data_IF_611371474811
#
_entry.id   IF_611371474811
#
_cell.length_a   1.000
_cell.length_b   1.000
_cell.length_c   1.000
_cell.angle_alpha   90.00
_cell.angle_beta   90.00
_cell.angle_gamma   90.00
#
_symmetry.space_group_name_H-M   'P 1'
#
loop_
_entity.id
_entity.type
_entity.pdbx_description
1 polymer ?
#
# COMPACT_ATOMS: atom_id res chain seq x y z
N UNK A 1 -30.13 31.62 16.55
CA UNK A 1 -29.63 30.26 15.73
C UNK A 1 -28.56 29.70 15.59
N UNK A 2 -28.29 29.10 16.87
CA UNK A 2 -27.05 28.05 16.90
C UNK A 2 -26.57 27.20 15.90
N UNK A 3 -25.53 27.75 15.70
CA UNK A 3 -25.11 26.63 14.63
C UNK A 3 -24.11 25.21 15.04
N UNK A 4 -25.11 24.45 15.10
CA UNK A 4 -24.68 22.92 15.63
C UNK A 4 -23.26 23.14 15.03
N UNK A 5 -22.34 22.86 15.36
CA UNK A 5 -21.03 22.12 14.60
C UNK A 5 -21.44 20.87 14.53
N UNK A 6 -21.29 20.57 13.32
CA UNK A 6 -20.94 18.66 13.16
C UNK A 6 -20.25 18.03 14.00
N UNK A 7 -20.16 16.89 14.85
CA UNK A 7 -19.23 16.33 15.29
C UNK A 7 -18.30 16.45 14.36
N UNK A 8 -16.93 16.63 14.74
CA UNK A 8 -15.68 15.95 14.37
C UNK A 8 -15.90 14.57 14.20
N UNK A 9 -15.54 14.23 12.97
CA UNK A 9 -15.78 12.77 12.57
C UNK A 9 -13.95 12.11 13.36
N UNK A 10 -14.11 11.71 14.13
CA UNK A 10 -12.68 10.69 14.51
C UNK A 10 -12.48 9.90 12.92
N UNK A 11 -11.08 9.86 12.81
CA UNK A 11 -10.47 9.02 11.62
C UNK A 11 -9.00 8.24 12.77
N UNK A 12 -9.13 7.02 12.27
CA UNK A 12 -7.61 6.24 12.75
C UNK A 12 -7.22 5.31 11.53
N UNK A 13 -5.91 5.78 11.51
CA UNK A 13 -4.96 4.88 10.56
C UNK A 13 -4.67 3.26 11.49
N UNK A 14 -5.17 2.10 11.20
CA UNK A 14 -5.17 0.59 11.60
C UNK A 14 -3.55 0.67 11.24
N UNK A 15 -2.54 1.19 11.15
CA UNK A 15 -1.25 1.11 10.52
C UNK A 15 0.24 1.43 11.30
N UNK A 16 1.17 1.13 11.88
CA UNK A 16 2.41 1.37 11.67
C UNK A 16 2.84 2.31 10.68
N UNK A 17 2.59 1.79 9.54
CA UNK A 17 3.20 2.31 8.35
C UNK A 17 3.51 3.94 8.36
N UNK A 18 5.09 4.70 8.61
CA UNK A 18 5.28 5.83 8.05
C UNK A 18 4.64 6.55 6.58
N UNK A 19 4.41 5.66 5.68
CA UNK A 19 4.63 6.15 4.65
C UNK A 19 3.08 6.74 4.44
N UNK A 20 1.82 5.41 4.84
CA UNK A 20 0.54 5.81 5.28
C UNK A 20 0.24 6.73 5.61
N UNK A 21 0.96 7.15 7.26
CA UNK A 21 1.05 7.86 8.09
C UNK A 21 1.04 9.48 7.07
N UNK A 22 2.49 9.56 6.60
CA UNK A 22 2.67 10.65 5.90
C UNK A 22 1.31 11.22 4.67
N UNK A 23 1.09 9.93 3.68
CA UNK A 23 -0.37 10.71 2.60
C UNK A 23 -1.69 11.02 3.51
N UNK A 24 -1.63 10.60 4.65
CA UNK A 24 -2.88 10.96 5.26
C UNK A 24 -2.82 12.17 6.00
N UNK A 25 -1.38 12.71 6.15
CA UNK A 25 -0.93 13.93 6.81
C UNK A 25 -1.17 14.89 5.43
N UNK A 26 -0.69 14.53 4.08
CA UNK A 26 -0.53 15.46 2.89
C UNK A 26 -1.77 15.38 2.51
N UNK A 27 -2.56 14.44 2.76
CA UNK A 27 -4.09 14.95 2.56
C UNK A 27 -4.69 15.91 3.55
N UNK A 28 -3.87 16.26 4.79
CA UNK A 28 -4.90 17.13 5.46
C UNK A 28 -5.80 16.22 6.35
N UNK A 29 -5.73 15.01 6.53
CA UNK A 29 -6.63 14.53 7.48
C UNK A 29 -5.98 14.26 8.76
N UNK A 30 -6.94 14.92 9.54
CA UNK A 30 -6.59 14.71 11.14
C UNK A 30 -7.18 13.32 11.37
N UNK A 31 -5.96 12.57 12.28
CA UNK A 31 -5.97 11.40 12.53
C UNK A 31 -5.65 10.27 13.59
N UNK A 32 -5.67 9.41 14.41
CA UNK A 32 -5.23 8.70 15.44
C UNK A 32 -4.31 7.63 14.78
N UNK A 33 -3.56 7.38 15.78
CA UNK A 33 -2.37 6.10 14.54
C UNK A 33 -2.70 5.03 16.24
N UNK A 34 -3.72 3.52 15.52
CA UNK A 34 -3.95 2.79 16.54
C UNK A 34 -3.62 1.26 15.28
N UNK A 35 -2.38 0.87 16.09
CA UNK A 35 -2.25 -0.34 15.08
C UNK A 35 -2.73 -1.56 15.56
N UNK A 36 -3.44 -2.28 14.44
CA UNK A 36 -4.16 -3.56 14.57
C UNK A 36 -2.63 -4.65 15.23
N UNK A 37 -3.42 -5.60 15.73
CA UNK A 37 -3.37 -6.86 16.65
C UNK A 37 -3.26 -8.08 16.08
N UNK A 38 -3.66 -8.10 14.31
CA UNK A 38 -4.32 -9.11 13.54
C UNK A 38 -3.07 -9.95 13.00
N UNK A 39 -2.83 -10.93 13.56
CA UNK A 39 -2.19 -12.41 12.99
C UNK A 39 -1.93 -12.70 11.46
N UNK A 40 -1.20 -11.97 10.96
CA UNK A 40 -1.32 -11.64 9.67
C UNK A 40 -0.73 -13.32 8.71
N UNK A 41 -0.42 -13.96 9.22
CA UNK A 41 0.15 -15.08 8.90
C UNK A 41 -1.01 -16.09 9.29
N UNK A 42 -1.68 -16.63 10.08
CA UNK A 42 -2.76 -17.44 9.84
C UNK A 42 -4.06 -16.67 9.35
N UNK A 43 -3.72 -15.86 8.93
CA UNK A 43 -5.21 -15.24 7.98
C UNK A 43 -4.53 -15.74 6.20
N UNK A 44 -3.40 -15.30 6.29
CA UNK A 44 -2.89 -15.03 4.99
C UNK A 44 -2.87 -16.81 4.37
N UNK A 45 -2.17 -17.48 5.67
CA UNK A 45 -2.41 -19.12 5.13
C UNK A 45 -4.07 -19.70 4.82
N UNK A 46 -5.07 -19.00 5.16
CA UNK A 46 -6.45 -19.06 4.69
C UNK A 46 -7.14 -18.74 3.63
N UNK A 47 -6.25 -17.73 3.14
CA UNK A 47 -6.59 -17.10 1.77
C UNK A 47 -5.72 -17.81 0.75
N UNK A 48 -6.59 -18.34 -0.37
CA UNK A 48 -5.61 -18.11 -1.65
C UNK A 48 -5.15 -17.49 -2.19
N UNK A 49 -3.60 -17.54 -2.52
CA UNK A 49 -2.84 -16.97 -3.37
C UNK A 49 -3.33 -16.38 -4.41
N UNK A 50 -3.86 -17.36 -5.02
CA UNK A 50 -4.37 -16.61 -6.68
C UNK A 50 -5.12 -15.66 -7.43
N UNK A 51 -5.70 -15.28 -5.71
CA UNK A 51 -6.68 -14.01 -6.01
C UNK A 51 -6.42 -13.00 -5.43
N UNK A 52 -5.26 -11.78 -5.39
CA UNK A 52 -4.61 -10.86 -5.11
C UNK A 52 -5.45 -9.98 -4.75
N UNK A 53 -6.50 -9.65 -5.33
CA UNK A 53 -7.51 -8.50 -4.86
C UNK A 53 -8.15 -9.18 -3.48
N UNK A 54 -8.62 -10.50 -3.68
CA UNK A 54 -9.26 -10.58 -2.50
C UNK A 54 -8.31 -10.89 -1.18
N UNK A 55 -7.48 -11.21 -1.46
CA UNK A 55 -6.59 -11.45 -0.84
C UNK A 55 -6.00 -9.97 0.15
N UNK A 56 -5.44 -8.99 -0.44
CA UNK A 56 -5.50 -7.49 -0.10
C UNK A 56 -6.35 -7.04 0.54
N UNK A 57 -7.62 -7.48 0.58
CA UNK A 57 -8.87 -6.65 0.60
C UNK A 57 -8.87 -7.23 2.53
N UNK A 58 -8.73 -8.57 1.90
CA UNK A 58 -8.81 -9.50 3.30
C UNK A 58 -8.02 -9.09 4.41
N UNK A 59 -7.11 -8.80 4.34
CA UNK A 59 -6.04 -8.09 4.87
C UNK A 59 -6.28 -7.32 5.46
N UNK A 60 -6.97 -6.01 4.71
CA UNK A 60 -7.08 -4.64 4.92
C UNK A 60 -8.10 -4.72 5.13
N UNK A 61 -8.94 -4.98 5.20
CA UNK A 61 -10.60 -5.33 6.19
C UNK A 61 -10.46 -5.60 7.62
N UNK A 62 -9.24 -6.93 7.86
CA UNK A 62 -8.83 -7.54 9.12
C UNK A 62 -8.21 -6.46 9.95
N UNK A 63 -8.06 -5.74 9.12
CA UNK A 63 -7.21 -4.88 10.29
C UNK A 63 -7.74 -3.36 10.78
N UNK A 64 -8.75 -3.40 9.93
CA UNK A 64 -9.84 -2.08 9.75
C UNK A 64 -10.96 -2.77 10.60
N UNK A 65 -11.28 -4.22 11.10
CA UNK A 65 -12.50 -4.34 12.33
C UNK A 65 -11.51 -5.11 13.32
N UNK A 66 -10.41 -5.36 13.55
CA UNK A 66 -9.84 -5.52 14.92
C UNK A 66 -10.15 -3.97 15.46
N UNK A 67 -9.29 -3.19 15.21
CA UNK A 67 -9.06 -1.98 15.40
C UNK A 67 -11.03 -0.98 15.61
N UNK A 68 -11.63 -1.45 14.93
CA UNK A 68 -12.95 -0.48 14.67
C UNK A 68 -13.87 -1.46 15.64
N UNK A 69 -13.71 -2.45 16.25
CA UNK A 69 -14.12 -3.47 17.45
C UNK A 69 -14.24 -3.24 18.52
N UNK A 70 -12.70 -2.22 18.61
CA UNK A 70 -12.18 -1.49 20.19
C UNK A 70 -12.68 0.35 20.08
N UNK A 71 -12.53 0.41 18.75
CA UNK A 71 -12.65 2.06 19.15
C UNK A 71 -14.11 2.48 18.63
N UNK A 72 -14.91 2.57 19.32
CA UNK A 72 -16.42 3.21 18.66
C UNK A 72 -16.35 4.56 18.15
N UNK A 73 -17.33 4.57 17.16
CA UNK A 73 -17.69 5.96 16.87
C UNK A 73 -16.74 6.62 15.81
N UNK A 74 -15.88 5.91 15.62
CA UNK A 74 -14.21 6.38 14.41
C UNK A 74 -14.76 5.53 13.42
N UNK A 75 -14.09 6.16 12.51
CA UNK A 75 -13.51 5.32 10.95
C UNK A 75 -12.68 4.99 10.62
N UNK A 76 -11.82 3.96 11.12
CA UNK A 76 -10.69 3.54 11.24
C UNK A 76 -10.80 2.55 9.29
N UNK A 77 -9.61 3.27 9.37
CA UNK A 77 -8.81 3.04 8.31
C UNK A 77 -8.09 1.67 8.06
N UNK A 78 -8.23 0.62 7.50
CA UNK A 78 -6.99 -0.40 7.17
C UNK A 78 -6.21 -0.62 5.88
N UNK A 79 -5.50 -0.86 5.75
CA UNK A 79 -4.63 -1.18 4.13
C UNK A 79 -3.82 -1.96 4.83
N UNK A 80 -3.53 -3.06 3.09
CA UNK A 80 -2.84 -3.96 2.95
C UNK A 80 -2.20 -3.37 1.43
N UNK A 81 -0.72 -4.37 1.43
CA UNK A 81 -0.10 -4.01 0.07
C UNK A 81 1.02 -5.38 0.07
N UNK A 82 0.63 -5.57 -1.24
CA UNK A 82 1.45 -7.08 -1.71
C UNK A 82 2.05 -6.47 -2.69
N UNK A 83 3.67 -7.41 -3.06
CA UNK A 83 3.75 -7.45 -4.47
C UNK A 83 4.22 -8.67 -5.28
N UNK A 84 3.59 -8.43 -6.26
CA UNK A 84 3.44 -9.75 -7.16
C UNK A 84 4.54 -9.85 -8.44
N UNK A 85 4.45 -11.34 -8.35
CA UNK A 85 5.63 -11.56 -10.13
C UNK A 85 4.85 -12.85 -10.29
N UNK A 86 4.41 -12.75 -11.46
CA UNK A 86 3.72 -14.66 -11.41
C UNK A 86 2.77 -14.79 -10.72
N UNK A 87 3.38 -15.85 -10.05
CA UNK A 87 1.89 -15.93 -9.60
C UNK A 87 2.68 -16.37 -7.90
N UNK A 88 4.11 -15.87 -7.80
CA UNK A 88 4.43 -15.74 -6.50
C UNK A 88 4.26 -14.28 -5.78
N UNK A 89 3.97 -14.10 -4.24
CA UNK A 89 3.73 -12.99 -3.71
C UNK A 89 5.48 -12.99 -2.79
N UNK A 90 5.62 -11.41 -2.98
CA UNK A 90 7.15 -11.01 -2.40
C UNK A 90 6.85 -10.37 -0.98
N UNK A 91 7.34 -11.49 0.16
CA UNK A 91 6.96 -10.59 1.40
C UNK A 91 8.49 -9.79 1.77
N UNK A 92 8.38 -8.69 2.81
CA UNK A 92 9.50 -8.05 3.38
C UNK A 92 10.96 -8.91 3.49
N UNK A 93 11.58 -8.85 2.41
CA UNK A 93 12.88 -9.16 2.21
C UNK A 93 14.06 -9.57 4.02
N UNK A 94 13.58 -8.95 4.53
CA UNK A 94 14.41 -8.96 6.42
C UNK A 94 16.09 -8.67 6.25
N UNK A 95 16.37 -9.79 5.20
CA UNK A 95 17.84 -9.31 4.94
C UNK A 95 18.31 -9.21 3.66
N UNK A 96 19.87 -8.89 3.51
CA UNK A 96 20.65 -8.34 2.18
C UNK A 96 20.20 -9.66 1.35
N UNK A 97 20.85 -10.53 1.50
CA UNK A 97 21.03 -11.90 0.89
C UNK A 97 19.46 -12.12 0.12
N UNK A 98 18.01 -11.84 0.83
CA UNK A 98 16.66 -11.62 0.34
C UNK A 98 16.35 -10.90 -0.57
N UNK A 99 16.88 -9.46 -0.07
CA UNK A 99 16.66 -8.42 -0.80
C UNK A 99 17.00 -8.51 -2.84
N UNK A 100 18.92 -9.09 -2.37
CA UNK A 100 19.51 -9.73 -3.63
C UNK A 100 18.57 -10.02 -4.18
N UNK A 101 18.21 -11.60 -3.65
CA UNK A 101 17.30 -12.84 -4.59
C UNK A 101 15.74 -12.39 -4.81
N UNK A 102 15.19 -11.53 -4.38
CA UNK A 102 13.90 -10.46 -4.96
C UNK A 102 14.14 -9.25 -5.92
N UNK A 103 15.40 -8.70 -5.79
CA UNK A 103 15.77 -8.00 -6.89
C UNK A 103 16.15 -8.58 -8.28
N UNK A 104 16.88 -9.41 -8.14
CA UNK A 104 17.34 -9.98 -9.18
C UNK A 104 16.07 -11.03 -10.20
N UNK A 105 15.31 -11.46 -9.56
CA UNK A 105 14.07 -12.16 -9.77
C UNK A 105 13.30 -11.34 -10.36
N UNK A 106 13.21 -9.83 -9.99
CA UNK A 106 12.37 -8.45 -10.68
C UNK A 106 13.10 -7.87 -11.88
N UNK A 107 14.44 -8.21 -11.98
CA UNK A 107 14.97 -7.75 -12.97
C UNK A 107 14.55 -7.44 -14.16
N UNK A 108 14.78 -6.24 -15.41
CA UNK A 108 13.86 -6.64 -16.50
C UNK A 108 12.85 -7.06 -16.52
N UNK A 109 11.84 -7.59 -15.34
CA UNK A 109 10.51 -7.78 -15.69
C UNK A 109 9.54 -6.86 -15.10
N UNK A 110 8.60 -6.99 -15.25
CA UNK A 110 7.09 -6.25 -14.91
C UNK A 110 6.52 -7.11 -13.95
N UNK A 111 5.80 -6.69 -12.37
CA UNK A 111 5.40 -7.01 -11.95
C UNK A 111 4.34 -6.23 -10.99
N UNK A 112 3.78 -6.11 -10.11
CA UNK A 112 2.43 -5.63 -9.80
C UNK A 112 2.17 -5.51 -8.05
N UNK A 113 1.81 -3.99 -7.53
CA UNK A 113 2.09 -3.79 -6.33
C UNK A 113 0.06 -4.01 -6.48
N UNK A 114 0.03 -4.45 -5.51
CA UNK A 114 -1.51 -4.76 -5.09
C UNK A 114 -2.15 -4.07 -3.82
N UNK A 115 -2.72 -3.05 -3.98
CA UNK A 115 -3.28 -2.28 -2.32
C UNK A 115 -4.51 -2.81 -2.29
N UNK A 116 -4.59 -2.71 -1.06
CA UNK A 116 -6.36 -3.22 -0.81
C UNK A 116 -6.55 -1.96 0.53
N UNK A 117 -7.64 -0.85 0.20
CA UNK A 117 -8.38 -0.41 1.53
C UNK A 117 -9.48 -1.10 1.53
N UNK A 118 -9.59 -0.64 3.57
CA UNK A 118 -10.72 -1.00 3.99
C UNK A 118 -11.17 -0.07 5.16
N UNK A 119 -12.42 0.85 4.84
CA UNK A 119 -13.10 1.49 5.65
C UNK A 119 -13.42 0.81 6.89
N UNK A 120 -13.79 0.83 8.44
CA UNK A 120 -14.67 0.05 8.91
C UNK A 120 -15.28 1.07 9.90
N UNK A 121 -16.10 0.96 10.70
CA UNK A 121 -17.15 1.90 11.68
C UNK A 121 -17.89 0.84 12.65
N UNK A 122 -17.82 1.35 14.08
CA UNK A 122 -18.65 0.37 14.79
C UNK A 122 -18.77 -1.60 14.37
N UNK A 123 -17.40 -1.64 13.96
CA UNK A 123 -17.18 -3.01 13.80
C UNK A 123 -18.18 -3.69 12.26
N UNK A 124 -18.20 -2.88 11.65
CA UNK A 124 -18.48 -2.91 10.23
C UNK A 124 -18.01 -2.37 9.26
N UNK A 125 -17.85 -3.35 8.30
CA UNK A 125 -17.19 -2.39 6.55
C UNK A 125 -18.22 -1.74 6.13
N UNK A 126 -17.93 -0.40 6.07
CA UNK A 126 -18.88 0.60 5.48
C UNK A 126 -17.90 0.70 3.75
N UNK A 127 -16.85 0.99 3.52
CA UNK A 127 -16.33 0.83 2.14
C UNK A 127 -14.91 0.01 2.03
N UNK A 128 -14.78 -0.39 0.90
CA UNK A 128 -13.39 -0.97 0.69
C UNK A 128 -13.25 -0.69 -1.16
N UNK A 129 -11.84 -1.09 -1.48
CA UNK A 129 -11.17 -0.23 -2.79
C UNK A 129 -9.91 -1.18 -2.89
N UNK A 130 -9.66 -1.49 -4.23
CA UNK A 130 -8.54 -2.14 -4.94
C UNK A 130 -7.56 -1.04 -5.74
N UNK A 131 -6.71 -1.04 -6.00
CA UNK A 131 -5.96 -0.88 -6.49
C UNK A 131 -4.86 -1.55 -7.35
N UNK A 132 -4.36 -1.55 -8.57
CA UNK A 132 -3.28 -2.29 -8.83
C UNK A 132 -2.07 -1.29 -9.57
N UNK A 133 -0.70 -1.40 -9.33
CA UNK A 133 0.14 -0.26 -10.33
C UNK A 133 1.13 -1.66 -10.88
N UNK A 134 1.16 -1.69 -12.53
CA UNK A 134 1.90 -2.47 -13.14
C UNK A 134 3.76 -1.54 -13.14
N UNK A 135 5.03 -2.21 -12.65
CA UNK A 135 6.01 -2.08 -12.17
C UNK A 135 6.73 -2.55 -13.50
N UNK A 136 7.59 -2.25 -14.44
CA UNK A 136 8.38 -2.24 -15.25
C UNK A 136 9.65 -1.76 -14.97
N UNK A 137 10.67 -3.35 -14.26
CA UNK A 137 12.06 -2.92 -13.60
C UNK A 137 12.73 -2.88 -14.86
N UNK A 138 14.20 -1.89 -15.03
CA UNK A 138 15.23 -1.97 -15.62
C UNK A 138 15.65 -3.39 -15.68
N UNK A 139 16.68 -4.30 -16.48
CA UNK A 139 17.80 -5.16 -16.24
C UNK A 139 18.97 -4.27 -15.49
N UNK A 140 18.93 -4.94 -14.60
CA UNK A 140 19.97 -4.20 -13.69
C UNK A 140 20.81 -5.43 -12.92
N UNK A 141 22.30 -4.90 -12.84
CA UNK A 141 23.43 -5.86 -12.86
C UNK A 141 23.51 -5.86 -11.42
N UNK A 142 24.13 -6.87 -11.23
CA UNK A 142 24.91 -7.60 -9.55
C UNK A 142 25.27 -6.24 -8.49
N UNK A 143 25.85 -5.61 -9.28
CA UNK A 143 26.89 -4.58 -8.81
C UNK A 143 25.69 -3.27 -8.74
N UNK A 144 24.75 -3.21 -9.32
CA UNK A 144 23.56 -1.79 -9.43
C UNK A 144 22.21 -2.59 -8.50
N UNK A 145 22.01 -3.29 -8.14
CA UNK A 145 21.21 -4.12 -7.01
C UNK A 145 22.26 -4.36 -6.07
N UNK A 146 23.21 -4.43 -5.34
CA UNK A 146 24.02 -4.73 -4.03
C UNK A 146 23.97 -2.61 -3.97
N UNK A 147 24.63 -2.28 -4.90
CA UNK A 147 24.64 -0.63 -4.38
C UNK A 147 23.37 0.17 -3.65
N UNK A 148 22.46 -0.27 -4.76
CA UNK A 148 20.76 0.13 -4.07
C UNK A 148 20.54 -0.48 -2.77
N UNK A 149 20.68 -1.71 -2.70
CA UNK A 149 20.58 -2.38 -1.13
C UNK A 149 21.27 -1.48 0.15
N UNK A 150 22.27 -1.40 -0.67
CA UNK A 150 23.67 -0.47 0.70
C UNK A 150 23.08 0.58 1.11
N UNK A 151 22.15 1.60 -0.10
CA UNK A 151 21.80 2.99 -0.41
C UNK A 151 20.42 2.76 0.68
N UNK A 152 19.56 2.07 0.19
CA UNK A 152 18.20 2.11 0.47
C UNK A 152 17.57 1.66 1.51
N UNK A 153 18.39 0.55 2.10
CA UNK A 153 18.02 -0.31 2.74
C UNK A 153 16.45 -0.82 2.95
N UNK A 154 16.20 -1.39 1.44
CA UNK A 154 15.17 -1.75 1.50
C UNK A 154 14.08 -3.40 2.42
N UNK A 155 14.56 -3.29 3.78
CA UNK A 155 14.63 -4.41 4.49
C UNK A 155 13.57 -4.84 4.65
N UNK A 156 12.29 -3.83 4.85
CA UNK A 156 11.16 -3.55 5.33
C UNK A 156 10.11 -3.54 4.60
N UNK A 157 10.47 -3.42 3.01
CA UNK A 157 9.85 -3.22 1.88
C UNK A 157 9.24 -4.21 1.05
N UNK A 158 7.95 -4.62 0.96
CA UNK A 158 7.45 -5.86 0.32
C UNK A 158 8.51 -5.22 -1.36
N UNK A 159 8.61 -6.79 -1.95
CA UNK A 159 9.41 -6.50 -3.22
C UNK A 159 10.78 -5.90 -3.07
N UNK A 160 11.48 -6.07 -2.23
CA UNK A 160 12.80 -5.32 -1.88
C UNK A 160 13.26 -3.94 -2.49
N UNK A 161 12.04 -3.01 -2.85
CA UNK A 161 12.84 -1.31 -3.15
C UNK A 161 11.45 -0.58 -2.36
N UNK A 162 11.59 0.47 -2.40
CA UNK A 162 11.01 1.61 -1.44
C UNK A 162 10.79 2.54 -2.49
N UNK A 163 9.56 2.62 -3.12
CA UNK A 163 9.15 3.67 -4.37
C UNK A 163 9.47 5.67 -4.14
N UNK A 164 8.96 5.32 -2.81
CA UNK A 164 9.32 6.78 -2.39
C UNK A 164 10.94 7.63 -2.31
N UNK A 165 11.41 6.46 -2.12
CA UNK A 165 13.33 6.96 -2.03
C UNK A 165 14.12 6.43 -3.43
N UNK A 166 14.90 5.89 -3.40
CA UNK A 166 16.36 5.74 -4.46
C UNK A 166 15.09 4.65 -5.55
N UNK A 167 14.21 3.79 -5.16
CA UNK A 167 13.48 2.53 -5.92
C UNK A 167 12.85 2.97 -6.76
N UNK A 168 12.53 4.01 -6.64
CA UNK A 168 12.31 5.21 -8.18
C UNK A 168 12.76 4.34 -9.63
N UNK A 169 14.38 4.61 -8.89
CA UNK A 169 15.12 4.88 -10.22
C UNK A 169 15.48 3.15 -10.68
N UNK A 170 15.14 2.33 -10.36
CA UNK A 170 15.44 0.78 -10.75
C UNK A 170 14.05 0.73 -11.76
N UNK A 171 12.98 1.75 -12.18
CA UNK A 171 12.24 1.48 -12.99
C UNK A 171 12.46 1.96 -14.32
N UNK A 172 11.79 1.48 -15.89
CA UNK A 172 11.62 1.82 -16.89
C UNK A 172 10.06 2.93 -17.10
N UNK A 173 9.78 1.49 -16.67
CA UNK A 173 8.08 2.08 -16.76
C UNK A 173 7.02 2.08 -15.53
N UNK A 174 6.08 2.97 -14.92
CA UNK A 174 5.10 2.22 -14.21
C UNK A 174 3.72 2.64 -14.70
N UNK A 175 2.78 1.55 -14.44
CA UNK A 175 1.26 2.36 -15.04
C UNK A 175 0.05 1.87 -13.80
N UNK A 176 -0.66 2.76 -13.67
CA UNK A 176 -1.81 2.45 -12.44
C UNK A 176 -1.57 3.53 -11.41
N UNK A 177 -2.13 3.38 -10.41
CA UNK A 177 -2.36 3.99 -8.86
C UNK A 177 -1.65 3.44 -8.22
N UNK A 178 -0.36 4.04 -7.76
CA UNK A 178 0.36 3.79 -7.05
C UNK A 178 0.26 4.81 -5.81
N UNK A 179 -0.55 4.01 -4.76
CA UNK A 179 -1.06 4.85 -3.29
C UNK A 179 0.21 5.95 -2.72
N UNK A 180 1.69 5.74 -3.05
CA UNK A 180 3.29 6.15 -2.68
C UNK A 180 3.16 7.51 -3.99
N UNK A 181 3.00 7.25 -5.14
CA UNK A 181 3.00 8.42 -6.18
C UNK A 181 2.20 9.79 -5.69
N UNK A 182 2.90 10.51 -4.75
CA UNK A 182 1.94 12.04 -5.31
C UNK A 182 2.15 12.40 -6.92
N UNK A 183 1.01 12.27 -7.08
CA UNK A 183 1.05 13.06 -8.58
C UNK A 183 2.01 14.31 -8.88
N UNK A 184 2.64 14.41 -9.95
CA UNK A 184 3.28 15.88 -10.16
C UNK A 184 2.45 16.52 -10.20
N UNK A 185 2.88 18.25 -10.51
CA UNK A 185 1.60 18.89 -10.93
C UNK A 185 1.51 18.67 -12.16
N UNK A 186 2.34 18.09 -13.29
CA UNK A 186 2.69 17.96 -14.70
C UNK A 186 1.35 16.89 -14.75
N UNK A 187 1.39 16.03 -14.00
CA UNK A 187 0.30 14.52 -14.22
C UNK A 187 -1.26 14.82 -14.08
N UNK A 188 -1.96 16.00 -13.54
CA UNK A 188 -2.82 16.45 -13.83
C UNK A 188 -3.61 17.07 -14.54
N UNK A 189 -3.10 16.82 -15.97
CA UNK A 189 -3.72 16.66 -17.39
C UNK A 189 -4.95 15.89 -17.43
N UNK A 190 -6.05 16.64 -16.94
CA UNK A 190 -7.72 16.42 -17.60
C UNK A 190 -7.41 15.47 -17.95
N UNK A 191 -8.24 14.62 -17.61
CA UNK A 191 -9.78 13.43 -18.10
C UNK A 191 -10.74 14.72 -18.10
N UNK A 192 -11.20 15.62 -18.82
CA UNK A 192 -12.94 16.25 -19.16
C UNK A 192 -13.27 14.84 -19.66
N UNK A 193 -14.16 15.27 -19.11
CA UNK A 193 -15.39 14.14 -19.33
C UNK A 193 -16.18 14.75 -20.55
N UNK A 194 -16.43 14.67 -21.75
CA UNK A 194 -17.40 14.92 -22.93
C UNK A 194 -18.76 14.90 -22.20
N UNK A 195 -18.97 16.37 -22.70
CA UNK A 195 -20.07 16.84 -22.18
C UNK A 195 -20.93 16.90 -23.47
N UNK A 196 -22.13 16.29 -22.56
CA UNK A 196 -23.13 15.40 -23.41
C UNK A 196 -23.88 16.36 -23.96
N UNK A 197 -24.66 16.91 -25.54
CA UNK A 197 -25.35 17.46 -26.32
C UNK A 197 -26.36 16.37 -26.63
#
# INVERSE_FOLDING_TARGET
MSSESLPEQKVILASNSSIRKKILEDSGISFEVVPSEVEEEELKQSLSSNNFKEYCLALAKAKALDVSNKKKNAYVIGSDQICCYEDEIFSKPLTKENCFKTLSKLSGNTHYQNCGISICKDGKEIWSHYAQAALTMKSLTDSEIKDYIDKDEPFMACGAYRFESLGKNLFSSTKGCLLYTSPSPRDRSVSRMPSSA
#
